data_IF_961560160599
#
_entry.id   IF_961560160599
#
_cell.length_a   1.000
_cell.length_b   1.000
_cell.length_c   1.000
_cell.angle_alpha   90.00
_cell.angle_beta   90.00
_cell.angle_gamma   90.00
#
_symmetry.space_group_name_H-M   'P 1'
#
loop_
_entity.id
_entity.type
_entity.pdbx_description
1 polymer ?
#
# COMPACT_ATOMS: atom_id res chain seq x y z
N UNK A 1 -21.92 9.58 3.68
CA UNK A 1 -20.97 10.14 2.47
C UNK A 1 -21.05 11.55 2.14
N UNK A 2 -20.03 12.13 2.09
CA UNK A 2 -19.71 13.50 1.78
C UNK A 2 -20.25 13.72 0.39
N UNK A 3 -20.71 14.65 -0.09
CA UNK A 3 -21.00 14.29 -1.80
C UNK A 3 -19.68 14.83 -2.92
N UNK A 4 -19.42 14.33 -3.93
CA UNK A 4 -18.18 14.48 -4.40
C UNK A 4 -18.18 16.01 -4.73
N UNK A 5 -19.26 16.90 -4.68
CA UNK A 5 -18.95 18.23 -4.80
C UNK A 5 -18.75 18.95 -3.13
N UNK A 6 -19.18 18.52 -2.21
CA UNK A 6 -18.84 18.86 -0.63
C UNK A 6 -17.16 18.58 -0.64
N UNK A 7 -16.51 17.46 -1.24
CA UNK A 7 -15.21 17.26 -0.46
C UNK A 7 -14.20 17.84 -1.06
N UNK A 8 -13.69 18.18 -0.13
CA UNK A 8 -12.07 19.16 0.09
C UNK A 8 -11.25 18.66 -1.17
N UNK A 9 -10.72 19.50 -1.63
CA UNK A 9 -9.57 19.80 -3.12
C UNK A 9 -8.94 18.64 -2.67
N UNK A 10 -7.78 18.64 -1.57
CA UNK A 10 -6.71 17.82 -1.58
C UNK A 10 -7.48 16.36 -1.39
N UNK A 11 -8.98 15.99 -1.17
CA UNK A 11 -9.32 14.57 -1.20
C UNK A 11 -9.15 14.07 -2.11
N UNK A 12 -10.39 14.76 -3.17
CA UNK A 12 -10.13 14.57 -4.68
C UNK A 12 -9.27 14.59 -5.25
N UNK A 13 -8.33 15.20 -5.50
CA UNK A 13 -6.83 14.95 -5.88
C UNK A 13 -6.69 13.31 -5.53
N UNK A 14 -6.20 13.29 -4.04
CA UNK A 14 -6.18 11.82 -3.51
C UNK A 14 -7.11 10.80 -4.10
N UNK A 15 -8.38 10.38 -3.89
CA UNK A 15 -9.05 9.76 -4.40
C UNK A 15 -8.72 9.89 -6.07
N UNK A 16 -8.61 10.57 -7.19
CA UNK A 16 -8.44 10.36 -8.59
C UNK A 16 -7.03 9.55 -8.45
N UNK A 17 -5.96 10.49 -7.81
CA UNK A 17 -4.46 9.86 -7.99
C UNK A 17 -4.88 7.64 -7.55
N UNK A 18 -5.32 7.33 -6.92
CA UNK A 18 -5.31 6.38 -5.71
C UNK A 18 -6.33 5.66 -7.13
N UNK A 19 -7.06 5.96 -7.55
CA UNK A 19 -8.04 5.45 -8.15
C UNK A 19 -7.08 5.07 -10.01
N UNK A 20 -6.67 5.94 -10.00
CA UNK A 20 -5.57 6.08 -11.36
C UNK A 20 -4.33 4.60 -11.23
N UNK A 21 -3.57 4.46 -9.95
CA UNK A 21 -2.10 3.67 -9.94
C UNK A 21 -3.65 2.40 -9.75
N UNK A 22 -4.35 2.32 -9.05
CA UNK A 22 -5.01 1.29 -8.59
C UNK A 22 -5.62 0.56 -9.58
N UNK A 23 -6.29 1.29 -10.63
CA UNK A 23 -6.74 0.93 -12.18
C UNK A 23 -5.50 0.68 -12.86
N UNK A 24 -4.57 0.79 -12.92
CA UNK A 24 -2.97 0.39 -13.64
C UNK A 24 -2.40 -0.93 -13.06
N UNK A 25 -2.73 -0.38 -11.56
CA UNK A 25 -2.32 -2.28 -11.32
C UNK A 25 -3.26 -3.47 -11.01
N UNK A 26 -4.44 -2.72 -11.23
CA UNK A 26 -5.45 -4.17 -11.17
C UNK A 26 -5.03 -4.63 -12.59
N UNK A 27 -5.35 -3.53 -13.67
CA UNK A 27 -5.50 -4.40 -14.93
C UNK A 27 -4.11 -4.99 -15.45
N UNK A 28 -2.84 -4.68 -14.94
CA UNK A 28 -1.72 -5.58 -15.07
C UNK A 28 -1.84 -6.95 -14.77
N UNK A 29 -2.47 -6.89 -13.18
CA UNK A 29 -2.59 -8.08 -12.54
C UNK A 29 -3.69 -9.00 -13.05
N UNK A 30 -4.50 -8.37 -13.77
CA UNK A 30 -5.92 -9.38 -14.13
C UNK A 30 -5.35 -10.12 -15.51
N UNK A 31 -4.47 -8.88 -16.82
CA UNK A 31 -3.24 -9.58 -17.40
C UNK A 31 -2.81 -10.93 -17.37
N UNK A 32 -1.71 -10.32 -15.61
CA UNK A 32 -1.02 -11.66 -15.58
C UNK A 32 -2.05 -13.08 -15.54
N UNK A 33 -3.12 -12.73 -14.68
CA UNK A 33 -3.98 -13.77 -14.29
C UNK A 33 -4.21 -14.59 -15.15
N UNK A 34 -4.67 -13.81 -16.99
CA UNK A 34 -5.31 -14.26 -18.00
C UNK A 34 -3.97 -15.04 -18.70
N UNK A 35 -2.86 -15.34 -18.13
CA UNK A 35 -1.42 -15.30 -18.80
C UNK A 35 -0.92 -14.62 -19.94
N UNK A 36 -1.27 -13.32 -20.21
CA UNK A 36 -0.47 -12.49 -20.60
C UNK A 36 0.90 -12.12 -20.75
N UNK A 37 1.33 -12.63 -19.63
CA UNK A 37 3.08 -12.32 -19.29
C UNK A 37 3.83 -13.67 -19.46
N UNK A 38 3.00 -15.10 -19.48
CA UNK A 38 3.30 -16.22 -18.96
C UNK A 38 4.60 -16.43 -19.74
N UNK A 39 5.05 -16.01 -20.99
CA UNK A 39 6.15 -16.07 -21.90
C UNK A 39 7.23 -16.03 -21.48
N UNK A 40 6.83 -14.66 -20.33
CA UNK A 40 8.55 -13.33 -20.28
C UNK A 40 8.38 -13.52 -18.61
N UNK A 41 8.04 -15.04 -18.34
CA UNK A 41 8.42 -15.27 -16.87
C UNK A 41 9.63 -15.93 -16.50
N UNK A 42 10.96 -15.82 -15.67
CA UNK A 42 11.92 -15.95 -15.33
C UNK A 42 12.99 -15.14 -16.59
N UNK A 43 12.89 -14.15 -17.31
CA UNK A 43 12.98 -13.49 -18.42
C UNK A 43 13.18 -12.19 -17.60
N UNK A 44 14.46 -11.18 -17.90
CA UNK A 44 15.17 -10.01 -17.88
C UNK A 44 13.41 -8.91 -18.17
N UNK A 45 12.42 -9.65 -19.33
CA UNK A 45 11.58 -8.69 -19.36
C UNK A 45 10.44 -8.81 -18.39
N UNK A 46 10.50 -10.00 -17.71
CA UNK A 46 9.70 -10.69 -16.27
C UNK A 46 9.81 -9.65 -15.15
N UNK A 47 11.68 -9.21 -14.94
CA UNK A 47 11.82 -8.30 -13.87
C UNK A 47 11.38 -6.64 -14.20
N UNK A 48 11.06 -6.38 -15.60
CA UNK A 48 10.96 -4.72 -15.55
C UNK A 48 9.37 -5.07 -15.96
N UNK A 49 8.60 -5.87 -15.98
CA UNK A 49 7.15 -6.21 -15.36
C UNK A 49 7.08 -6.11 -14.21
N UNK A 50 7.84 -6.66 -13.12
CA UNK A 50 8.05 -6.52 -12.05
C UNK A 50 7.85 -5.27 -11.49
N UNK A 51 8.86 -4.41 -11.95
CA UNK A 51 8.96 -3.09 -11.72
C UNK A 51 7.81 -1.96 -12.10
N UNK A 52 7.32 -2.56 -13.49
CA UNK A 52 5.97 -2.07 -13.63
C UNK A 52 4.87 -1.97 -12.66
N UNK A 53 4.83 -2.87 -12.09
CA UNK A 53 3.89 -3.45 -11.27
C UNK A 53 4.04 -2.60 -9.74
N UNK A 54 5.33 -2.65 -9.28
CA UNK A 54 5.32 -1.75 -8.69
C UNK A 54 5.35 -0.67 -8.63
N UNK A 55 5.42 0.61 -9.69
CA UNK A 55 4.97 1.53 -9.57
C UNK A 55 3.96 2.11 -9.28
N UNK A 56 2.66 1.74 -9.51
CA UNK A 56 1.04 2.05 -9.24
C UNK A 56 1.31 2.18 -7.56
N UNK A 57 2.33 0.87 -7.00
CA UNK A 57 2.29 0.81 -5.06
C UNK A 57 2.95 1.87 -4.91
N UNK A 58 4.19 2.62 -5.77
CA UNK A 58 4.69 3.82 -5.25
C UNK A 58 4.16 5.16 -5.37
N UNK A 59 3.21 5.11 -6.79
CA UNK A 59 2.16 6.16 -6.83
C UNK A 59 1.05 6.28 -5.91
N UNK A 60 0.68 5.39 -4.97
CA UNK A 60 -0.31 5.60 -4.19
C UNK A 60 0.29 5.70 -2.70
N UNK A 61 1.51 5.38 -2.32
CA UNK A 61 2.12 6.04 -1.40
C UNK A 61 2.13 7.40 -1.82
N UNK A 62 2.59 7.83 -2.85
CA UNK A 62 2.70 9.11 -2.86
C UNK A 62 1.52 10.26 -2.59
N UNK A 63 0.68 9.32 -3.29
CA UNK A 63 -0.85 10.01 -3.29
C UNK A 63 -0.97 9.94 -2.06
N UNK A 64 -1.04 9.20 -1.27
CA UNK A 64 -1.43 9.46 0.21
C UNK A 64 -0.12 10.53 1.51
N UNK A 65 1.24 10.51 0.52
CA UNK A 65 1.94 11.26 1.75
C UNK A 65 1.52 12.67 0.67
N UNK A 66 1.02 13.21 -0.35
CA UNK A 66 0.63 14.45 -0.56
C UNK A 66 -0.70 14.50 0.13
N UNK A 67 -2.07 13.36 0.35
CA UNK A 67 -2.55 14.16 1.06
C UNK A 67 -2.24 14.46 2.29
N UNK A 68 -1.40 13.67 2.89
CA UNK A 68 -0.81 14.56 4.06
C UNK A 68 -0.23 15.49 4.34
N UNK A 69 0.48 15.67 2.86
CA UNK A 69 1.20 17.09 3.23
C UNK A 69 0.20 18.23 2.99
N UNK A 70 -0.69 18.37 2.33
CA UNK A 70 -2.48 19.03 2.49
C UNK A 70 -3.09 19.18 3.69
N UNK A 71 -2.80 18.43 4.42
CA UNK A 71 -3.48 18.06 6.05
C UNK A 71 -2.90 18.99 6.78
N UNK A 72 -4.28 19.67 7.72
CA UNK A 72 -3.79 20.57 8.77
C UNK A 72 -2.92 19.74 10.07
N UNK A 73 -2.06 20.61 10.74
CA UNK A 73 -0.92 20.18 11.35
C UNK A 73 -1.17 18.78 12.42
N UNK A 74 -2.36 18.82 12.84
CA UNK A 74 -2.89 17.67 13.64
C UNK A 74 -2.88 16.81 12.83
N UNK A 75 -4.09 16.83 11.79
CA UNK A 75 -4.05 15.67 11.03
C UNK A 75 -2.70 15.00 10.56
N UNK A 76 -1.66 15.60 9.95
CA UNK A 76 -0.76 15.15 9.58
C UNK A 76 0.37 14.41 10.40
N UNK A 77 0.51 14.99 11.71
CA UNK A 77 1.22 14.48 12.96
C UNK A 77 0.24 13.23 13.12
N UNK A 78 -0.83 13.14 13.04
CA UNK A 78 -1.62 11.77 13.84
C UNK A 78 -1.22 10.52 13.09
N UNK A 79 -1.15 11.59 11.29
CA UNK A 79 -1.44 10.13 10.59
C UNK A 79 -0.18 9.46 10.03
N UNK A 80 1.11 10.91 10.45
CA UNK A 80 2.25 10.11 10.33
C UNK A 80 2.92 9.15 11.79
N UNK A 81 2.23 9.49 12.59
CA UNK A 81 2.28 8.23 13.93
C UNK A 81 1.32 7.14 13.16
N UNK A 82 0.41 7.10 12.98
CA UNK A 82 -0.56 5.69 12.56
C UNK A 82 0.95 5.40 11.32
N UNK A 83 1.02 6.04 10.35
CA UNK A 83 1.60 5.24 9.32
C UNK A 83 2.84 4.73 9.76
N UNK A 84 3.54 5.34 10.84
CA UNK A 84 4.65 4.62 11.24
C UNK A 84 4.92 3.80 12.11
N UNK A 85 3.37 3.09 13.12
CA UNK A 85 3.41 2.12 13.68
C UNK A 85 2.75 0.94 12.88
N UNK A 86 2.03 1.30 11.71
CA UNK A 86 1.42 0.28 11.03
C UNK A 86 2.72 0.09 10.03
N UNK A 87 3.57 0.49 10.03
CA UNK A 87 4.95 0.27 8.72
C UNK A 87 5.86 -0.80 9.91
N UNK A 88 6.33 -0.82 11.12
CA UNK A 88 6.78 -1.18 11.92
C UNK A 88 6.06 -2.34 12.41
N UNK A 89 4.59 -2.76 12.49
CA UNK A 89 3.86 -3.88 13.05
C UNK A 89 4.28 -4.45 11.53
N UNK A 90 4.03 -4.20 10.47
CA UNK A 90 4.00 -4.69 9.16
C UNK A 90 5.31 -5.38 9.17
N UNK A 91 6.23 -4.61 9.66
CA UNK A 91 7.64 -5.49 9.30
C UNK A 91 7.92 -6.21 10.37
N UNK A 92 7.60 -6.03 11.47
CA UNK A 92 8.32 -7.15 12.33
C UNK A 92 7.14 -8.56 12.14
N UNK A 93 5.82 -8.42 11.78
CA UNK A 93 5.11 -9.68 11.04
C UNK A 93 5.99 -10.27 10.02
N UNK A 94 6.05 -9.40 8.80
CA UNK A 94 6.56 -9.95 7.64
C UNK A 94 7.86 -10.87 7.86
N UNK A 95 8.70 -10.12 8.86
CA UNK A 95 9.76 -10.35 8.91
C UNK A 95 9.67 -11.92 9.95
N UNK A 96 8.76 -11.71 11.22
CA UNK A 96 8.61 -13.02 11.49
C UNK A 96 8.01 -14.20 11.12
N UNK A 97 7.23 -13.91 9.76
CA UNK A 97 6.89 -14.83 8.91
C UNK A 97 7.97 -15.74 8.00
N UNK A 98 8.89 -14.53 7.67
CA UNK A 98 10.15 -14.70 6.59
C UNK A 98 11.00 -15.90 7.41
N UNK A 99 10.59 -15.79 8.93
CA UNK A 99 11.96 -16.72 9.67
C UNK A 99 11.02 -18.03 9.96
N UNK A 100 9.46 -17.88 10.22
CA UNK A 100 8.93 -19.56 10.38
C UNK A 100 9.19 -20.04 8.71
N UNK A 101 9.23 -19.30 7.83
CA UNK A 101 9.28 -19.86 6.33
C UNK A 101 10.70 -20.61 6.46
N UNK A 102 11.61 -20.24 6.95
CA UNK A 102 12.97 -20.10 7.05
C UNK A 102 13.37 -21.45 7.98
N UNK A 103 13.20 -21.01 8.90
CA UNK A 103 13.18 -22.31 10.36
C UNK A 103 11.97 -23.20 10.44
N UNK A 104 10.54 -22.81 10.34
CA UNK A 104 9.89 -23.81 10.56
C UNK A 104 8.99 -24.16 9.98
N UNK A 105 9.36 -24.02 8.64
CA UNK A 105 8.45 -24.67 7.16
C UNK A 105 7.12 -24.41 7.23
N UNK A 106 6.85 -22.78 7.57
CA UNK A 106 5.92 -22.32 7.28
C UNK A 106 5.49 -22.06 5.33
N UNK A 107 4.29 -22.01 4.87
CA UNK A 107 4.28 -22.15 3.67
C UNK A 107 4.63 -20.67 3.13
N UNK A 108 5.06 -20.25 1.93
CA UNK A 108 5.61 -19.23 1.50
C UNK A 108 4.86 -18.44 0.57
N UNK A 109 5.26 -17.21 2.01
CA UNK A 109 3.86 -16.07 1.33
C UNK A 109 5.09 -14.82 0.31
N UNK A 110 4.30 -14.88 -0.79
CA UNK A 110 4.63 -13.84 -1.63
C UNK A 110 4.95 -12.31 -1.10
N UNK A 111 6.84 -11.77 -1.17
CA UNK A 111 6.78 -10.42 -1.09
C UNK A 111 6.00 -9.37 -1.24
N UNK A 112 5.14 -9.66 -1.98
CA UNK A 112 3.60 -8.08 -2.65
C UNK A 112 2.81 -8.07 -1.37
N UNK A 113 2.63 -9.32 -0.24
CA UNK A 113 1.57 -9.49 0.49
C UNK A 113 1.76 -8.51 1.91
N UNK A 114 3.32 -7.98 2.76
CA UNK A 114 3.49 -6.88 2.97
C UNK A 114 2.95 -5.86 2.75
N UNK A 115 1.96 -5.28 1.58
CA UNK A 115 1.26 -3.84 1.32
C UNK A 115 0.30 -4.18 1.45
N UNK A 116 -0.45 -5.27 1.79
CA UNK A 116 -1.96 -5.67 1.89
C UNK A 116 -2.28 -5.40 3.39
N UNK A 117 -0.91 -5.97 3.50
CA UNK A 117 -0.75 -5.98 5.47
C UNK A 117 -0.92 -5.10 5.95
N UNK A 118 -0.05 -4.03 5.29
CA UNK A 118 0.26 -2.78 5.79
C UNK A 118 -0.82 -1.82 5.45
N UNK A 119 -1.48 -1.98 4.96
CA UNK A 119 -2.74 -0.96 4.87
C UNK A 119 -3.76 -1.50 5.70
N UNK A 120 -3.97 -2.76 6.03
CA UNK A 120 -4.94 -3.45 7.17
C UNK A 120 -4.55 -3.09 8.26
N UNK A 121 -3.13 -3.52 8.83
CA UNK A 121 -2.85 -2.70 9.95
C UNK A 121 -3.08 -0.88 10.01
N UNK A 122 -2.63 -0.77 9.32
CA UNK A 122 -3.40 1.36 8.92
C UNK A 122 -4.68 1.53 9.63
N UNK A 123 -5.24 0.87 9.34
CA UNK A 123 -6.72 0.69 9.32
C UNK A 123 -7.09 0.07 10.40
N UNK A 124 -6.20 -1.31 10.71
CA UNK A 124 -6.84 -1.66 12.41
C UNK A 124 -6.01 -0.43 13.73
N UNK A 125 -5.29 -0.02 13.67
CA UNK A 125 -4.88 1.18 14.53
C UNK A 125 -5.46 2.04 14.25
N UNK A 126 -5.81 2.75 13.41
CA UNK A 126 -6.28 4.41 13.38
C UNK A 126 -7.58 4.57 14.42
N UNK A 127 -8.26 3.72 14.58
CA UNK A 127 -9.25 4.09 15.64
C UNK A 127 -8.57 4.29 17.03
N UNK A 128 -7.68 3.34 17.34
CA UNK A 128 -7.07 3.57 18.98
C UNK A 128 -5.87 4.54 18.92
N UNK A 129 -5.33 5.21 17.70
CA UNK A 129 -4.05 6.23 17.55
C UNK A 129 -5.00 7.16 17.47
N UNK A 130 -5.65 8.28 18.58
CA UNK A 130 -6.59 9.11 18.42
C UNK A 130 -5.75 10.87 18.64
N UNK A 131 -4.44 10.80 19.54
CA UNK A 131 -3.85 11.71 20.33
C UNK A 131 -2.28 11.90 19.70
N UNK A 132 -2.03 12.52 19.60
CA UNK A 132 -0.64 12.88 19.12
C UNK A 132 0.83 13.12 20.45
N UNK A 133 -0.19 13.46 21.45
CA UNK A 133 0.45 14.00 22.79
C UNK A 133 0.74 12.71 23.87
N UNK A 134 1.24 12.25 24.20
CA UNK A 134 1.54 11.55 25.37
C UNK A 134 -0.35 11.21 25.75
#
# INVERSE_FOLDING_TARGET
>A
MASWKTMDPAHKRYVIRTNMFMTGYVLVNVAAIFGAFDEIIGKAAGVVLGLCVAAPIAGQLWATLSLMNEADEFVRALTAKRFVIASGLAMALFSGWGFAESYGGAWHAPGWLIYPLFWGLFGLISPFVKSTGR
#
